data_IF_280732562151
#
_entry.id   IF_280732562151
#
_cell.length_a   1.000
_cell.length_b   1.000
_cell.length_c   1.000
_cell.angle_alpha   90.00
_cell.angle_beta   90.00
_cell.angle_gamma   90.00
#
_symmetry.space_group_name_H-M   'P 1'
#
loop_
_entity.id
_entity.type
_entity.pdbx_description
1 polymer ?
#
# COMPACT_ATOMS: atom_id res chain seq x y z
N UNK A 1 3.58 -1.91 2.44
CA UNK A 1 3.95 -2.23 3.88
C UNK A 1 3.02 -3.30 3.70
N UNK A 2 3.97 -4.70 4.71
CA UNK A 2 3.40 -5.98 4.35
C UNK A 2 3.35 -6.75 6.00
N UNK A 3 2.92 -7.59 6.05
CA UNK A 3 2.39 -8.75 7.20
C UNK A 3 3.56 -10.38 6.28
N UNK A 4 3.32 -10.06 5.28
CA UNK A 4 3.95 -11.15 4.72
C UNK A 4 5.59 -10.73 3.06
N UNK A 5 6.75 -10.90 3.88
CA UNK A 5 7.87 -10.14 2.79
C UNK A 5 7.69 -11.12 1.68
N UNK A 6 7.92 -12.09 1.59
CA UNK A 6 7.79 -12.98 0.33
C UNK A 6 6.65 -12.45 -0.71
N UNK A 7 5.70 -12.04 -0.12
CA UNK A 7 4.80 -11.71 -1.14
C UNK A 7 5.20 -10.08 -1.07
N UNK A 8 5.72 -9.29 -0.85
CA UNK A 8 5.98 -8.45 -0.87
C UNK A 8 6.90 -7.99 -2.20
N UNK A 9 7.65 -9.16 -1.82
CA UNK A 9 9.21 -9.15 -2.65
C UNK A 9 8.41 -9.21 -4.13
N UNK A 10 7.14 -9.98 -4.39
CA UNK A 10 7.02 -10.76 -5.58
C UNK A 10 6.02 -9.34 -6.02
N UNK A 11 4.98 -8.66 -5.20
CA UNK A 11 4.73 -7.45 -5.64
C UNK A 11 5.66 -6.52 -6.21
N UNK A 12 6.81 -6.24 -5.74
CA UNK A 12 7.87 -5.16 -6.06
C UNK A 12 8.71 -5.84 -7.18
N UNK A 13 8.76 -7.25 -7.91
CA UNK A 13 9.43 -7.49 -8.60
C UNK A 13 8.47 -7.46 -9.75
N UNK A 14 7.38 -7.88 -9.18
CA UNK A 14 5.76 -7.14 -10.85
C UNK A 14 6.10 -5.82 -10.82
N UNK A 15 5.99 -5.14 -9.72
CA UNK A 15 6.29 -3.87 -9.79
C UNK A 15 7.36 -3.53 -10.70
N UNK A 16 8.48 -3.34 -10.86
CA UNK A 16 9.58 -3.68 -11.73
C UNK A 16 9.45 -3.76 -12.72
N UNK A 17 9.09 -5.01 -13.35
CA UNK A 17 8.85 -5.82 -14.45
C UNK A 17 7.62 -4.99 -14.97
N UNK A 18 7.13 -4.23 -14.31
CA UNK A 18 5.95 -3.14 -15.20
C UNK A 18 6.31 -1.77 -15.19
N UNK A 19 7.35 -1.61 -14.77
CA UNK A 19 7.97 0.10 -14.91
C UNK A 19 7.01 0.60 -13.95
N UNK A 20 6.75 0.18 -12.94
CA UNK A 20 6.22 1.20 -11.79
C UNK A 20 6.81 0.89 -10.77
N UNK A 21 6.86 2.55 -10.02
CA UNK A 21 7.91 2.21 -9.47
C UNK A 21 7.38 2.84 -7.72
N UNK A 22 7.74 1.50 -6.72
CA UNK A 22 7.06 1.30 -5.28
C UNK A 22 8.81 1.52 -4.49
N UNK A 23 7.90 1.86 -3.30
CA UNK A 23 9.28 1.82 -2.05
C UNK A 23 8.27 0.92 -0.70
N UNK A 24 8.95 0.04 -0.44
CA UNK A 24 8.71 -0.53 1.12
C UNK A 24 8.58 0.55 2.10
N UNK A 25 7.20 0.50 2.99
CA UNK A 25 7.53 1.27 4.17
C UNK A 25 7.55 0.16 4.99
N UNK A 26 8.10 0.75 6.45
CA UNK A 26 8.07 -0.41 7.60
C UNK A 26 6.95 -0.26 8.11
N UNK A 27 6.58 -1.81 9.15
CA UNK A 27 5.37 -1.86 9.67
C UNK A 27 5.39 -2.36 10.79
N UNK A 28 6.51 -1.81 11.94
CA UNK A 28 6.70 -1.81 13.23
C UNK A 28 5.23 -1.99 13.96
N UNK A 29 5.25 -3.16 15.14
CA UNK A 29 4.38 -3.41 15.86
C UNK A 29 3.83 -1.61 16.81
N UNK A 30 4.63 -1.03 17.11
CA UNK A 30 4.80 0.22 17.76
C UNK A 30 3.67 1.13 17.36
N UNK A 31 3.86 1.17 15.98
CA UNK A 31 3.03 2.08 15.38
C UNK A 31 1.22 1.98 15.27
N UNK A 32 0.90 0.76 15.68
CA UNK A 32 -0.57 0.37 15.95
C UNK A 32 -1.07 0.93 17.48
N UNK A 33 0.01 1.64 17.92
CA UNK A 33 -0.43 2.48 19.34
C UNK A 33 -1.56 3.70 18.81
N UNK A 34 -0.61 4.13 17.78
CA UNK A 34 -2.14 5.41 17.05
C UNK A 34 -2.95 5.29 16.72
N UNK A 35 -3.67 4.24 16.82
CA UNK A 35 -5.16 3.42 16.59
C UNK A 35 -5.76 3.13 17.76
N UNK A 36 -5.28 3.17 18.92
CA UNK A 36 -5.56 2.84 20.22
C UNK A 36 -6.84 3.80 20.53
N UNK A 37 -7.95 3.61 21.54
CA UNK A 37 -9.15 4.42 21.40
C UNK A 37 -9.71 3.77 22.99
N UNK A 38 -10.00 5.12 23.83
CA UNK A 38 -10.69 4.42 24.90
C UNK A 38 -12.28 4.01 25.10
N UNK A 39 -12.79 4.17 23.52
CA UNK A 39 -14.44 4.22 23.67
C UNK A 39 -14.67 3.57 22.20
N UNK A 40 -13.65 3.19 21.37
CA UNK A 40 -14.31 1.92 20.57
C UNK A 40 -12.85 1.20 20.43
N UNK A 41 -13.18 -0.30 19.57
CA UNK A 41 -11.84 -1.02 19.58
C UNK A 41 -10.63 -0.54 18.63
N UNK A 42 -10.97 0.37 17.61
CA UNK A 42 -9.78 0.77 17.05
C UNK A 42 -10.40 2.53 16.82
N UNK A 43 -9.39 3.61 16.69
CA UNK A 43 -9.40 4.38 16.09
C UNK A 43 -9.66 4.56 14.42
N UNK A 44 -10.28 4.92 13.66
CA UNK A 44 -9.81 5.13 12.35
C UNK A 44 -8.59 6.06 11.34
N UNK A 45 -8.17 6.91 12.35
CA UNK A 45 -7.54 7.93 11.95
C UNK A 45 -6.80 7.74 12.98
N UNK A 46 -5.01 8.38 13.08
CA UNK A 46 -4.02 7.94 13.81
C UNK A 46 -4.05 9.81 14.62
N UNK A 47 -3.75 9.62 15.51
CA UNK A 47 -3.32 11.17 16.79
C UNK A 47 -2.11 12.02 15.94
N UNK A 48 -1.21 11.27 15.29
CA UNK A 48 -0.12 12.21 14.79
C UNK A 48 -0.18 12.63 13.84
N UNK A 49 0.53 13.63 13.24
CA UNK A 49 0.83 14.13 11.92
C UNK A 49 1.56 13.55 10.99
N UNK A 50 2.44 12.80 11.80
CA UNK A 50 3.56 11.79 10.51
C UNK A 50 3.01 10.11 10.41
N UNK A 51 3.60 9.40 9.30
CA UNK A 51 3.35 8.53 9.19
C UNK A 51 1.86 7.95 8.96
N UNK A 52 1.25 9.07 7.99
CA UNK A 52 -0.50 8.75 7.99
C UNK A 52 -0.64 7.40 7.11
N UNK A 53 -0.07 7.30 6.08
CA UNK A 53 -0.08 6.25 4.96
C UNK A 53 0.46 4.78 5.86
N UNK A 54 1.70 4.35 6.99
CA UNK A 54 1.93 3.55 7.97
C UNK A 54 0.83 3.41 9.07
N UNK A 55 0.26 4.39 9.56
CA UNK A 55 -0.91 3.99 10.33
C UNK A 55 -2.33 3.31 9.29
N UNK A 56 -2.62 4.02 8.88
CA UNK A 56 -3.78 3.56 7.70
C UNK A 56 -2.96 1.93 7.10
N UNK A 57 -2.23 1.40 7.06
CA UNK A 57 -1.83 0.20 6.60
C UNK A 57 -2.02 -0.55 7.85
N UNK A 58 -1.47 -0.34 9.16
CA UNK A 58 -2.21 -0.71 10.43
C UNK A 58 -3.14 -1.37 10.76
N UNK A 59 -4.19 0.22 10.33
CA UNK A 59 -5.56 -0.02 10.49
C UNK A 59 -6.32 -1.10 9.41
N UNK A 60 -5.79 -0.81 8.46
CA UNK A 60 -6.02 -2.34 7.69
C UNK A 60 -5.65 -3.58 8.11
N UNK A 61 -4.84 -3.83 8.53
CA UNK A 61 -3.73 -4.87 8.82
C UNK A 61 -4.62 -5.65 9.97
N UNK A 62 -5.44 -5.07 11.01
CA UNK A 62 -6.49 -5.77 12.07
C UNK A 62 -7.61 -6.54 11.52
N UNK A 63 -8.14 -6.04 9.95
CA UNK A 63 -9.09 -6.90 9.59
C UNK A 63 -8.41 -7.69 8.49
N UNK A 64 -7.49 -8.33 8.26
CA UNK A 64 -6.57 -9.12 7.29
C UNK A 64 -6.35 -10.50 8.04
N UNK A 65 -6.27 -10.64 8.94
CA UNK A 65 -5.83 -12.48 9.90
C UNK A 65 -4.68 -12.89 9.13
N UNK A 66 -4.77 -13.69 9.39
CA UNK A 66 -3.52 -14.76 8.54
C UNK A 66 -3.12 -14.96 7.49
N UNK A 67 -3.69 -14.12 6.53
CA UNK A 67 -3.38 -14.34 5.06
C UNK A 67 -2.64 -13.27 4.47
N UNK A 68 -1.69 -13.51 3.68
CA UNK A 68 -0.54 -12.87 3.23
C UNK A 68 -1.06 -11.96 2.63
N UNK A 69 -0.18 -10.30 3.15
CA UNK A 69 -1.10 -9.09 2.74
C UNK A 69 -0.03 -7.99 2.45
N UNK A 70 -0.49 -7.44 1.44
CA UNK A 70 0.34 -6.18 1.18
C UNK A 70 -0.48 -5.06 1.30
N UNK A 71 -0.55 -3.69 1.92
CA UNK A 71 -1.03 -2.51 1.10
C UNK A 71 -0.46 -1.82 0.50
N UNK A 72 -0.99 -1.32 -0.46
CA UNK A 72 -0.44 -0.14 -1.38
C UNK A 72 -0.99 1.10 -1.23
N UNK A 73 -0.04 2.23 -0.72
CA UNK A 73 -0.74 3.30 -0.76
C UNK A 73 -0.49 4.26 -2.13
N UNK A 74 -1.43 4.20 -2.73
CA UNK A 74 -1.55 5.36 -4.02
C UNK A 74 -1.89 6.43 -4.34
N UNK A 75 -2.15 7.17 -2.48
CA UNK A 75 -2.85 8.46 -2.87
C UNK A 75 -2.12 9.46 -3.25
N UNK A 76 -0.88 9.13 -4.02
CA UNK A 76 0.28 10.38 -4.31
C UNK A 76 -0.10 10.06 -5.50
N UNK A 77 0.58 9.62 -6.16
CA UNK A 77 0.30 9.18 -7.92
C UNK A 77 -0.45 8.53 -8.33
N UNK A 78 -1.75 8.24 -7.74
CA UNK A 78 -3.07 7.94 -8.18
C UNK A 78 -3.90 9.11 -9.50
N UNK A 79 -3.67 10.06 -8.99
CA UNK A 79 -4.18 11.31 -9.75
C UNK A 79 -2.76 12.44 -10.34
N UNK A 80 -3.20 13.27 -11.84
CA UNK A 80 -2.03 14.01 -12.34
C UNK A 80 -2.81 14.86 -12.30
N UNK A 81 -2.72 16.51 -11.79
CA UNK A 81 -3.20 17.57 -11.51
C UNK A 81 -3.18 18.32 -12.89
N UNK A 82 -2.38 17.55 -13.96
CA UNK A 82 -1.74 18.48 -15.35
C UNK A 82 -0.85 16.81 -16.12
N UNK A 83 -1.37 17.80 -17.57
CA UNK A 83 -0.34 16.57 -18.28
C UNK A 83 0.90 16.50 -17.97
N UNK A 84 1.29 15.16 -17.78
CA UNK A 84 2.44 14.52 -17.75
C UNK A 84 3.21 14.15 -19.34
N UNK A 85 4.03 13.87 -19.60
CA UNK A 85 5.02 13.30 -20.83
C UNK A 85 4.40 12.08 -21.65
N UNK A 86 3.50 11.04 -21.06
CA UNK A 86 2.69 10.41 -21.11
C UNK A 86 1.24 10.33 -20.61
N UNK A 87 0.77 11.19 -19.85
CA UNK A 87 -0.46 10.89 -18.98
C UNK A 87 -1.17 12.43 -19.31
N UNK A 88 -2.36 12.28 -19.87
CA UNK A 88 -2.93 13.66 -20.03
C UNK A 88 -3.59 13.88 -19.24
N UNK A 89 -3.39 14.11 -17.69
CA UNK A 89 -4.13 14.08 -16.41
C UNK A 89 -5.10 13.54 -16.25
N UNK A 90 -5.48 14.03 -14.72
CA UNK A 90 -6.33 12.86 -14.24
C UNK A 90 -5.94 11.37 -13.67
N UNK A 91 -6.88 10.46 -13.73
CA UNK A 91 -6.77 9.30 -12.65
C UNK A 91 -5.06 8.29 -13.67
N UNK A 92 -4.41 8.09 -13.31
CA UNK A 92 -3.22 7.43 -13.33
C UNK A 92 -3.01 5.75 -13.71
N UNK A 93 -3.86 5.33 -13.47
CA UNK A 93 -4.20 3.66 -13.35
C UNK A 93 -2.67 3.07 -12.69
N UNK A 94 -2.59 4.09 -11.76
CA UNK A 94 -1.38 3.07 -11.06
C UNK A 94 -1.55 1.73 -10.09
N UNK A 95 -0.62 0.97 -10.59
CA UNK A 95 -0.48 -0.25 -10.22
C UNK A 95 -1.20 -1.17 -10.61
N UNK A 96 -1.94 -0.87 -11.82
CA UNK A 96 -3.20 -1.98 -12.97
C UNK A 96 -2.25 -2.59 -13.23
N UNK A 97 -1.14 -2.10 -13.68
CA UNK A 97 0.05 -3.25 -14.55
C UNK A 97 0.88 -4.16 -14.01
N UNK A 98 1.07 -3.71 -12.24
CA UNK A 98 1.75 -4.87 -11.79
C UNK A 98 0.65 -5.58 -11.43
N UNK A 99 -0.35 -5.14 -11.18
CA UNK A 99 -1.32 -5.91 -10.53
C UNK A 99 -1.68 -7.53 -11.74
N UNK A 100 -1.44 -6.98 -13.17
CA UNK A 100 -1.94 -7.81 -14.17
C UNK A 100 -0.58 -9.18 -14.03
N UNK A 101 0.76 -8.18 -13.76
CA UNK A 101 1.79 -9.40 -14.16
C UNK A 101 1.83 -9.50 -12.86
N UNK A 102 1.58 -9.39 -11.61
CA UNK A 102 1.54 -10.55 -10.21
C UNK A 102 0.79 -11.51 -10.84
N UNK A 103 -0.77 -11.72 -11.50
CA UNK A 103 -1.42 -12.58 -11.64
C UNK A 103 -0.66 -13.56 -12.65
N UNK A 104 0.18 -13.56 -13.87
CA UNK A 104 0.62 -13.82 -14.09
C UNK A 104 1.69 -14.40 -13.95
N UNK A 105 2.72 -14.13 -12.84
CA UNK A 105 3.56 -14.99 -12.28
C UNK A 105 3.16 -16.17 -11.40
N UNK A 106 1.48 -15.75 -10.64
CA UNK A 106 0.93 -17.05 -9.60
C UNK A 106 0.55 -18.06 -11.14
N UNK A 107 0.51 -18.02 -11.74
CA UNK A 107 0.11 -18.87 -13.06
C UNK A 107 0.95 -20.25 -13.63
N UNK A 108 2.50 -19.74 -13.28
CA UNK A 108 3.16 -20.16 -13.44
C UNK A 108 3.88 -20.96 -12.65
#
# INVERSE_FOLDING_TARGET
>A
MTNDQNWCDDLTRAAAVSGEQVWQLPMFKEFGTELQSKVADLRNIGTGRWGGAITAGKFLEEFVSEVSWTHMDIAGPAFADSPKKWVDGGASGVMVRTLIEVIRQLEK
#
